data_IF_976001909309
#
_entry.id   IF_976001909309
#
_cell.length_a   1.000
_cell.length_b   1.000
_cell.length_c   1.000
_cell.angle_alpha   90.00
_cell.angle_beta   90.00
_cell.angle_gamma   90.00
#
_symmetry.space_group_name_H-M   'P 1'
#
loop_
_entity.id
_entity.type
_entity.pdbx_description
1 polymer ?
#
# COMPACT_ATOMS: atom_id res chain seq x y z
N UNK A 1 4.14 22.22 51.49
CA UNK A 1 2.71 22.77 50.33
C UNK A 1 3.62 21.28 49.37
N UNK A 2 3.11 20.55 48.99
CA UNK A 2 3.44 19.69 48.12
C UNK A 2 2.33 20.07 46.60
N UNK A 3 3.78 20.22 45.76
CA UNK A 3 3.26 19.89 44.39
C UNK A 3 2.64 18.82 43.86
N UNK A 4 2.15 18.69 43.76
CA UNK A 4 1.95 17.17 43.11
C UNK A 4 1.49 17.56 41.42
N UNK A 5 2.70 17.16 40.72
CA UNK A 5 3.08 17.01 39.71
C UNK A 5 2.06 16.23 38.55
N UNK A 6 1.02 16.01 38.63
CA UNK A 6 0.85 15.23 37.56
C UNK A 6 1.43 15.15 36.58
N UNK A 7 2.03 14.02 35.87
CA UNK A 7 2.42 14.01 34.50
C UNK A 7 1.65 13.37 33.96
N UNK A 8 0.23 13.95 33.11
CA UNK A 8 -0.32 13.28 32.55
C UNK A 8 0.54 12.82 31.67
N UNK A 9 0.78 11.58 31.23
CA UNK A 9 1.34 10.66 30.40
C UNK A 9 0.25 10.94 29.25
N UNK A 10 0.69 11.40 28.12
CA UNK A 10 -0.02 11.79 26.98
C UNK A 10 0.49 10.60 26.42
N UNK A 11 -0.38 9.74 26.74
CA UNK A 11 0.05 8.49 25.94
C UNK A 11 -0.64 8.63 24.58
N UNK A 12 0.37 9.18 23.26
CA UNK A 12 0.03 9.13 21.81
C UNK A 12 -0.22 8.13 21.49
N UNK A 13 -1.36 7.72 21.87
CA UNK A 13 -2.21 6.53 20.86
C UNK A 13 -2.02 6.82 19.52
N UNK A 14 -0.76 6.57 18.68
CA UNK A 14 -0.38 7.08 17.54
C UNK A 14 -0.92 5.36 17.08
N UNK A 15 -2.72 5.22 17.07
CA UNK A 15 -3.25 3.89 16.90
C UNK A 15 -2.62 3.65 15.51
N UNK A 16 -2.64 3.47 15.05
CA UNK A 16 -2.52 2.39 13.74
C UNK A 16 -1.60 1.15 13.65
N UNK A 17 -1.72 0.42 14.49
CA UNK A 17 -1.55 -1.09 14.21
C UNK A 17 -1.12 -1.56 12.90
N UNK A 18 -1.64 -0.86 12.34
CA UNK A 18 -1.89 -1.08 10.44
C UNK A 18 -0.78 0.03 9.83
N UNK A 19 -0.06 1.00 10.75
CA UNK A 19 0.30 1.71 9.89
C UNK A 19 1.22 1.25 8.75
N UNK A 20 0.88 0.48 8.31
CA UNK A 20 1.88 -0.45 7.35
C UNK A 20 2.55 0.49 6.26
N UNK A 21 2.13 1.21 5.84
CA UNK A 21 3.19 1.81 4.86
C UNK A 21 3.11 3.76 4.77
N UNK A 22 4.36 4.34 4.22
CA UNK A 22 4.13 5.60 3.87
C UNK A 22 3.51 5.65 2.47
N UNK A 23 2.48 6.23 2.13
CA UNK A 23 1.58 6.72 1.01
C UNK A 23 2.78 7.58 -0.17
N UNK A 24 3.24 8.46 0.50
CA UNK A 24 4.27 9.64 -0.12
C UNK A 24 5.46 8.54 -1.14
N UNK A 25 5.89 7.81 0.17
CA UNK A 25 6.64 6.96 -0.27
C UNK A 25 6.19 6.20 -1.56
N UNK A 26 5.05 5.32 -1.26
CA UNK A 26 4.24 4.57 -2.14
C UNK A 26 4.51 5.01 -3.36
N UNK A 27 3.81 6.40 -3.52
CA UNK A 27 3.97 6.77 -5.00
C UNK A 27 4.94 7.52 -5.30
N UNK A 28 5.98 7.29 -5.29
CA UNK A 28 7.09 7.33 -5.87
C UNK A 28 8.13 6.51 -6.16
N UNK A 29 7.44 5.15 -5.44
CA UNK A 29 7.73 3.75 -6.41
C UNK A 29 6.61 3.44 -7.33
N UNK A 30 5.49 3.84 -6.94
CA UNK A 30 4.48 3.69 -8.39
C UNK A 30 4.72 4.29 -9.01
N UNK A 31 5.48 5.65 -9.39
CA UNK A 31 5.35 6.39 -10.32
C UNK A 31 6.79 6.02 -11.37
N UNK A 32 7.87 5.02 -10.34
CA UNK A 32 8.94 4.74 -11.62
C UNK A 32 8.47 3.34 -11.82
N UNK A 33 7.71 2.41 -11.22
CA UNK A 33 8.01 1.06 -11.61
C UNK A 33 6.10 0.35 -11.76
N UNK A 34 5.15 1.24 -11.39
CA UNK A 34 3.75 0.75 -11.43
C UNK A 34 3.49 1.96 -12.84
N UNK A 35 3.45 2.53 -12.63
CA UNK A 35 2.80 3.74 -12.93
C UNK A 35 2.11 3.52 -15.08
N UNK A 36 3.30 2.78 -15.45
CA UNK A 36 3.35 2.65 -16.89
C UNK A 36 2.16 1.33 -17.56
N UNK A 37 1.72 0.80 -16.49
CA UNK A 37 1.07 -0.72 -16.26
C UNK A 37 -0.70 -0.09 -15.85
N UNK A 38 -0.39 0.21 -14.43
CA UNK A 38 -1.61 0.74 -13.66
C UNK A 38 -2.08 1.96 -13.18
N UNK A 39 -1.24 2.96 -14.32
CA UNK A 39 -1.86 4.34 -13.60
C UNK A 39 -0.87 4.74 -12.15
N UNK A 40 -0.56 5.42 -11.91
CA UNK A 40 0.10 5.99 -11.10
C UNK A 40 -0.45 6.02 -9.60
N UNK A 41 -1.74 6.30 -9.46
CA UNK A 41 -2.66 6.31 -8.45
C UNK A 41 -3.56 4.74 -8.78
N UNK A 42 -3.22 3.72 -9.53
CA UNK A 42 -3.72 2.47 -10.08
C UNK A 42 -5.38 2.80 -10.63
N UNK A 43 -5.75 4.17 -10.88
CA UNK A 43 -7.21 3.63 -11.42
C UNK A 43 -7.56 4.35 -12.97
N UNK A 44 -6.41 4.34 -13.45
CA UNK A 44 -6.42 4.49 -15.00
C UNK A 44 -5.38 3.45 -16.01
N UNK A 45 -5.47 1.59 -15.75
CA UNK A 45 -4.58 0.85 -16.30
C UNK A 45 -4.42 1.03 -17.74
N UNK A 46 -3.33 1.02 -18.48
CA UNK A 46 -3.16 1.10 -19.68
C UNK A 46 -3.64 0.17 -20.65
N UNK A 47 -4.38 -1.09 -20.42
CA UNK A 47 -5.24 -2.42 -20.84
C UNK A 47 -5.88 -2.96 -19.83
N UNK A 48 -6.91 -3.63 -20.43
CA UNK A 48 -7.55 -4.36 -19.83
C UNK A 48 -7.45 -5.30 -19.00
N UNK A 49 -5.88 -6.14 -19.30
CA UNK A 49 -5.64 -7.16 -18.86
C UNK A 49 -4.38 -6.56 -17.11
N UNK A 50 -4.55 -5.19 -17.21
CA UNK A 50 -3.83 -4.71 -15.90
C UNK A 50 -4.80 -4.34 -14.74
N UNK A 51 -4.98 -5.12 -14.07
CA UNK A 51 -6.08 -4.59 -12.93
C UNK A 51 -6.37 -3.08 -12.24
N UNK A 52 -7.47 -2.45 -11.97
CA UNK A 52 -7.49 -1.18 -11.47
C UNK A 52 -7.32 -1.86 -9.79
N UNK A 53 -5.69 -0.77 -9.21
CA UNK A 53 -5.56 -0.56 -7.59
C UNK A 53 -5.82 -0.05 -7.15
N UNK A 54 -6.27 1.17 -7.39
CA UNK A 54 -7.08 2.32 -6.41
C UNK A 54 -8.19 1.92 -5.89
N UNK A 55 -7.97 2.27 -4.43
CA UNK A 55 -9.00 1.85 -3.61
C UNK A 55 -9.34 0.63 -2.75
N UNK A 56 -8.39 -0.19 -3.58
CA UNK A 56 -7.84 -2.02 -3.12
C UNK A 56 -7.75 -1.90 -1.51
N UNK A 57 -8.07 -3.06 -0.63
CA UNK A 57 -7.58 -3.24 0.63
C UNK A 57 -5.88 -3.23 0.70
N UNK A 58 -5.45 -2.38 1.37
CA UNK A 58 -4.27 -2.28 1.84
C UNK A 58 -3.46 -3.72 2.34
N UNK A 59 -4.26 -4.70 3.30
CA UNK A 59 -4.03 -5.85 3.37
C UNK A 59 -4.16 -6.96 2.16
N UNK A 60 -4.76 -7.17 1.05
CA UNK A 60 -4.93 -7.76 0.18
C UNK A 60 -3.90 -7.31 -1.16
N UNK A 61 -3.31 -5.56 -0.48
CA UNK A 61 -2.66 -5.43 -1.80
C UNK A 61 -1.38 -5.94 -1.89
N UNK A 62 -0.77 -5.67 0.40
CA UNK A 62 0.54 -6.54 0.80
C UNK A 62 0.43 -7.73 0.04
N UNK A 63 -0.46 -8.91 0.55
CA UNK A 63 -0.90 -10.33 0.07
C UNK A 63 -0.29 -10.23 -1.11
N UNK A 64 -0.98 -10.00 -2.05
CA UNK A 64 -0.58 -9.90 -3.46
C UNK A 64 0.59 -9.93 -4.04
N UNK A 65 1.00 -8.77 -3.38
CA UNK A 65 2.41 -8.34 -4.16
C UNK A 65 3.54 -8.99 -3.22
N UNK A 66 3.39 -9.61 -1.98
CA UNK A 66 3.98 -10.47 -1.25
C UNK A 66 4.19 -11.78 -2.03
N UNK A 67 2.88 -12.65 -2.74
CA UNK A 67 3.02 -13.76 -3.50
C UNK A 67 3.38 -13.78 -4.79
N UNK A 68 3.03 -12.54 -5.60
CA UNK A 68 4.20 -12.25 -6.73
C UNK A 68 5.72 -12.79 -6.35
N UNK A 69 6.16 -11.63 -5.43
CA UNK A 69 7.28 -11.66 -4.77
C UNK A 69 8.21 -13.40 -4.58
N UNK A 70 7.05 -14.28 -3.88
CA UNK A 70 7.45 -15.23 -3.55
C UNK A 70 7.27 -16.10 -4.79
N UNK A 71 6.93 -16.01 -5.82
CA UNK A 71 6.27 -17.16 -6.80
C UNK A 71 5.01 -17.93 -6.40
N UNK A 72 4.34 -17.80 -5.52
CA UNK A 72 2.99 -18.08 -4.98
C UNK A 72 2.34 -18.18 -5.47
N UNK A 73 1.94 -16.65 -6.35
CA UNK A 73 0.87 -16.44 -7.01
C UNK A 73 1.52 -16.04 -8.14
N UNK A 74 1.22 -17.04 -9.44
CA UNK A 74 2.17 -17.23 -10.66
C UNK A 74 1.68 -15.90 -11.56
N UNK A 75 2.85 -14.72 -11.48
CA UNK A 75 2.48 -14.24 -12.77
C UNK A 75 4.10 -13.50 -13.06
N UNK A 76 4.30 -14.16 -14.27
CA UNK A 76 5.99 -13.64 -15.10
C UNK A 76 5.76 -12.35 -14.36
N UNK A 77 5.01 -11.57 -14.84
CA UNK A 77 5.21 -9.91 -15.44
C UNK A 77 5.24 -9.55 -13.90
N UNK A 78 4.20 -9.88 -13.01
CA UNK A 78 4.40 -8.99 -12.14
C UNK A 78 5.50 -9.60 -10.87
N UNK A 79 5.82 -10.38 -11.24
CA UNK A 79 7.60 -11.35 -10.51
C UNK A 79 8.55 -10.36 -10.51
N UNK A 80 8.83 -10.26 -11.71
CA UNK A 80 9.82 -8.77 -12.21
C UNK A 80 9.64 -7.85 -11.11
N UNK A 81 8.59 -7.30 -11.13
CA UNK A 81 8.82 -6.17 -10.76
C UNK A 81 8.48 -5.67 -9.08
N UNK A 82 8.11 -7.05 -8.58
CA UNK A 82 7.99 -7.40 -7.15
C UNK A 82 8.92 -8.06 -6.67
N UNK A 83 10.24 -8.54 -7.19
CA UNK A 83 11.06 -9.14 -6.85
C UNK A 83 12.57 -8.13 -5.79
N UNK A 84 12.39 -7.11 -6.73
CA UNK A 84 13.24 -6.16 -5.79
C UNK A 84 12.83 -5.21 -5.01
N UNK A 85 11.16 -5.51 -4.87
CA UNK A 85 10.50 -5.15 -3.72
C UNK A 85 11.13 -5.49 -2.12
N UNK A 86 11.21 -4.70 -0.96
CA UNK A 86 11.74 -5.02 0.13
C UNK A 86 9.83 -5.26 0.89
N UNK A 87 9.84 -5.89 1.81
CA UNK A 87 8.64 -5.69 2.84
C UNK A 87 8.36 -4.02 2.95
N UNK A 88 9.00 -3.41 3.63
CA UNK A 88 8.43 -1.79 3.62
C UNK A 88 8.14 -1.15 1.82
N UNK A 89 8.51 -1.24 1.31
CA UNK A 89 7.92 -0.85 0.04
C UNK A 89 6.54 -1.30 -0.40
N UNK A 90 6.31 -2.62 -0.49
CA UNK A 90 5.16 -3.59 -0.58
C UNK A 90 4.35 -2.99 0.27
N UNK A 91 4.52 -2.62 1.10
CA UNK A 91 3.55 -1.76 2.43
C UNK A 91 3.60 -0.49 2.02
N UNK A 92 4.38 0.42 1.67
CA UNK A 92 4.15 1.56 1.51
C UNK A 92 3.52 1.84 0.18
N UNK A 93 3.22 0.61 -0.82
CA UNK A 93 2.68 0.58 -2.02
C UNK A 93 0.97 0.57 -1.68
N UNK A 94 0.98 -0.76 -0.87
CA UNK A 94 0.28 -0.55 -0.42
C UNK A 94 -1.07 0.39 0.54
N UNK A 95 -0.18 1.24 1.19
CA UNK A 95 -0.96 2.32 1.44
C UNK A 95 -1.17 3.39 0.29
N UNK A 96 -0.54 3.58 -0.52
CA UNK A 96 -0.56 4.75 -1.64
C UNK A 96 -2.01 4.06 -2.37
N UNK A 97 -1.98 2.62 -2.97
CA UNK A 97 -3.08 2.19 -3.41
C UNK A 97 -4.16 2.36 -2.92
N UNK A 98 -3.99 1.87 -1.93
CA UNK A 98 -5.35 1.92 -0.62
C UNK A 98 -5.52 3.09 -0.57
N UNK A 99 -5.15 4.53 -0.32
CA UNK A 99 -5.67 5.65 -0.39
C UNK A 99 -6.29 6.25 -1.52
N UNK A 100 -6.54 5.83 -2.88
CA UNK A 100 -6.69 6.33 -3.79
C UNK A 100 -8.24 6.34 -4.01
N UNK A 101 -9.07 7.06 -4.65
CA UNK A 101 -9.86 7.45 -5.10
C UNK A 101 -10.41 6.41 -6.20
N UNK A 102 -11.15 5.31 -5.93
CA UNK A 102 -11.86 4.08 -6.69
C UNK A 102 -13.12 4.39 -7.63
N UNK A 103 -12.99 3.84 -8.57
CA UNK A 103 -14.79 3.54 -9.16
C UNK A 103 -14.81 2.36 -9.17
N UNK A 104 -14.09 1.66 -8.26
CA UNK A 104 -15.22 0.33 -7.59
C UNK A 104 -15.54 0.40 -6.86
N UNK A 105 -17.03 -0.55 -6.35
CA UNK A 105 -17.86 -0.10 -5.12
C UNK A 105 -17.60 -1.50 -4.28
N UNK A 106 -16.95 -1.29 -3.32
CA UNK A 106 -17.31 -2.70 -2.52
C UNK A 106 -18.16 -2.21 -1.38
N UNK A 107 -18.79 -3.52 -1.50
CA UNK A 107 -19.75 -3.68 -0.37
C UNK A 107 -19.64 -3.96 0.62
N UNK A 108 -19.46 -3.50 2.29
CA UNK A 108 -19.29 -3.89 3.22
C UNK A 108 -20.41 -4.55 4.30
#
# INVERSE_FOLDING_TARGET
>A
MRSLIIAAALLALGGNAYAGGNAANGKAISEKVCAACHGVDGAKPAGPENPILAGQYDDYLVKALSDYKSGKRANPVMKAFADPLKKKDIEDLAAWFSSQKSSLHFQR
#
